data_IF_411587508490
#
_entry.id   IF_411587508490
#
_cell.length_a   1.000
_cell.length_b   1.000
_cell.length_c   1.000
_cell.angle_alpha   90.00
_cell.angle_beta   90.00
_cell.angle_gamma   90.00
#
_symmetry.space_group_name_H-M   'P 1'
#
loop_
_entity.id
_entity.type
_entity.pdbx_description
1 polymer ?
#
# COMPACT_ATOMS: atom_id res chain seq x y z
N UNK A 1 -24.21 5.01 -8.78
CA UNK A 1 -23.45 5.77 -8.09
C UNK A 1 -22.17 5.43 -8.11
N UNK A 2 -21.08 6.18 -8.45
CA UNK A 2 -19.84 6.71 -8.36
C UNK A 2 -19.07 7.58 -7.36
N UNK A 3 -17.75 7.25 -6.92
CA UNK A 3 -17.61 7.76 -6.48
C UNK A 3 -16.19 8.12 -6.63
N UNK A 4 -15.26 9.35 -6.12
CA UNK A 4 -14.05 9.17 -6.27
C UNK A 4 -12.64 8.27 -5.73
N UNK A 5 -12.05 7.84 -6.50
CA UNK A 5 -11.04 6.68 -5.84
C UNK A 5 -10.28 7.06 -4.79
N UNK A 6 -9.98 8.67 -4.25
CA UNK A 6 -9.25 9.33 -3.52
C UNK A 6 -9.96 8.67 -2.05
N UNK A 7 -11.00 8.17 -2.00
CA UNK A 7 -11.20 8.11 -0.61
C UNK A 7 -10.56 6.51 -0.17
N UNK A 8 -10.02 5.22 -0.59
CA UNK A 8 -9.21 4.69 -0.48
C UNK A 8 -7.81 5.10 0.35
N UNK A 9 -7.32 6.90 0.08
CA UNK A 9 -6.26 6.79 0.88
C UNK A 9 -6.18 6.99 2.01
N UNK A 10 -7.88 7.21 2.32
CA UNK A 10 -7.36 7.19 4.21
C UNK A 10 -7.40 5.79 4.94
N UNK A 11 -8.03 5.26 4.19
CA UNK A 11 -7.18 3.08 5.26
C UNK A 11 -6.15 3.25 4.63
N UNK A 12 -5.39 3.51 3.80
CA UNK A 12 -3.80 3.29 3.64
C UNK A 12 -3.22 4.12 4.08
N UNK A 13 -3.26 5.56 4.15
CA UNK A 13 -2.96 6.38 5.78
C UNK A 13 -2.80 5.88 7.30
N UNK A 14 -4.13 5.38 7.17
CA UNK A 14 -4.32 5.04 8.31
C UNK A 14 -3.27 3.79 8.78
N UNK A 15 -3.17 2.67 8.12
CA UNK A 15 -2.27 1.68 7.98
C UNK A 15 -0.77 2.01 7.96
N UNK A 16 -0.62 2.95 6.78
CA UNK A 16 0.88 3.78 6.86
C UNK A 16 1.27 4.22 8.53
N UNK A 17 0.73 5.23 9.27
CA UNK A 17 0.65 5.54 10.16
C UNK A 17 0.93 4.41 11.44
N UNK A 18 0.31 3.50 11.36
CA UNK A 18 0.43 2.41 12.25
C UNK A 18 1.90 1.62 11.80
N UNK A 19 2.27 1.71 10.77
CA UNK A 19 3.24 0.87 10.03
C UNK A 19 4.50 1.90 10.50
N UNK A 20 4.13 3.01 10.51
CA UNK A 20 5.63 4.12 11.02
C UNK A 20 5.82 3.95 12.16
N UNK A 21 4.95 3.83 12.94
CA UNK A 21 4.86 3.50 14.59
C UNK A 21 6.02 2.47 14.78
N UNK A 22 5.79 1.16 14.34
CA UNK A 22 6.63 0.14 13.87
C UNK A 22 7.91 0.38 14.24
N UNK A 23 8.09 0.86 12.51
CA UNK A 23 9.59 1.42 11.40
C UNK A 23 10.30 2.29 12.78
N UNK A 24 10.01 3.43 13.39
CA UNK A 24 9.65 4.20 14.83
C UNK A 24 10.87 2.75 16.14
N UNK A 25 10.38 1.84 16.16
CA UNK A 25 10.16 1.23 17.66
C UNK A 25 11.53 0.62 16.83
N UNK A 26 11.88 -0.11 15.43
CA UNK A 26 12.42 -0.91 15.47
C UNK A 26 13.91 0.19 15.43
N UNK A 27 13.90 1.37 15.12
CA UNK A 27 15.14 1.97 14.96
C UNK A 27 15.53 2.65 16.26
N UNK A 28 14.51 2.54 16.93
CA UNK A 28 15.09 2.76 18.45
C UNK A 28 15.59 1.37 19.33
N UNK A 29 15.62 0.13 18.48
CA UNK A 29 15.58 -0.73 19.11
C UNK A 29 17.32 -0.93 18.50
N UNK A 30 17.37 -0.59 17.36
CA UNK A 30 18.52 -0.96 16.72
C UNK A 30 19.35 0.59 17.23
N UNK A 31 19.64 1.60 17.95
CA UNK A 31 20.14 2.25 18.27
C UNK A 31 20.61 1.82 19.97
N UNK A 32 20.02 1.54 20.34
CA UNK A 32 20.00 1.36 21.75
C UNK A 32 20.86 -0.23 21.59
N UNK A 33 20.43 -1.12 20.95
CA UNK A 33 20.65 -2.59 21.17
C UNK A 33 21.66 -3.15 19.92
N UNK A 34 22.23 -2.42 19.27
CA UNK A 34 22.81 -2.64 17.86
C UNK A 34 24.08 -3.71 18.20
N UNK A 35 24.91 -2.98 19.44
CA UNK A 35 25.91 -3.31 19.64
C UNK A 35 25.95 -4.78 21.24
N UNK A 36 24.87 -4.76 21.10
CA UNK A 36 24.97 -6.16 22.25
C UNK A 36 24.13 -7.39 21.57
N UNK A 37 23.49 -7.53 20.19
CA UNK A 37 23.10 -8.75 19.63
C UNK A 37 23.42 -7.87 18.00
N UNK A 38 24.27 -8.70 17.55
CA UNK A 38 24.41 -8.62 15.84
C UNK A 38 23.46 -9.16 15.08
N UNK A 39 22.98 -10.26 15.51
CA UNK A 39 21.78 -10.89 15.08
C UNK A 39 20.66 -10.19 14.24
N UNK A 40 20.23 -9.60 15.98
CA UNK A 40 19.50 -8.52 15.84
C UNK A 40 19.88 -7.62 15.17
N UNK A 41 20.85 -6.99 15.42
CA UNK A 41 20.75 -5.92 14.47
C UNK A 41 21.17 -6.14 12.62
N UNK A 42 21.76 -7.22 12.34
CA UNK A 42 21.80 -7.63 11.12
C UNK A 42 20.46 -8.41 10.65
N UNK A 43 18.92 -8.56 11.44
CA UNK A 43 17.84 -8.83 11.31
C UNK A 43 16.63 -7.42 11.18
N UNK A 44 17.17 -6.47 12.23
CA UNK A 44 16.32 -5.23 11.82
C UNK A 44 16.84 -4.21 10.67
N UNK A 45 18.21 -4.04 10.38
CA UNK A 45 18.85 -3.79 9.15
C UNK A 45 18.20 -4.08 8.33
N UNK A 46 17.84 -5.48 8.05
CA UNK A 46 17.70 -6.25 6.76
C UNK A 46 15.65 -5.95 6.66
N UNK A 47 14.90 -5.81 7.48
CA UNK A 47 13.90 -5.34 7.45
C UNK A 47 13.17 -3.62 7.47
N UNK A 48 14.26 -3.31 7.70
CA UNK A 48 13.94 -1.60 7.44
C UNK A 48 14.63 -1.34 5.59
N UNK A 49 15.93 -1.70 5.28
CA UNK A 49 16.10 -2.04 4.09
C UNK A 49 14.71 -2.96 3.44
N UNK A 50 14.22 -3.62 3.42
CA UNK A 50 12.81 -4.42 2.73
C UNK A 50 11.77 -2.99 2.62
N UNK A 51 11.64 -2.76 4.45
CA UNK A 51 10.97 -1.46 4.18
C UNK A 51 10.98 -0.18 2.73
N UNK A 52 12.16 0.50 3.24
CA UNK A 52 12.51 1.40 2.01
C UNK A 52 12.47 0.80 0.58
N UNK A 53 12.98 -0.26 0.15
CA UNK A 53 12.39 -0.93 -0.86
C UNK A 53 11.15 -1.32 -1.40
N UNK A 54 10.19 -1.52 -0.55
CA UNK A 54 8.79 -1.95 -0.83
C UNK A 54 8.17 -0.39 -0.95
N UNK A 55 8.52 0.55 0.01
CA UNK A 55 7.92 1.92 0.06
C UNK A 55 8.56 2.69 -1.34
N UNK A 56 8.92 2.83 -2.00
CA UNK A 56 10.24 2.82 -2.81
C UNK A 56 9.32 2.30 -4.36
N UNK A 57 9.05 0.89 -4.67
CA UNK A 57 8.39 0.37 -5.55
C UNK A 57 6.92 0.89 -5.48
N UNK A 58 6.23 0.95 -4.45
CA UNK A 58 4.84 1.07 -3.93
C UNK A 58 5.00 2.69 -4.48
N UNK A 59 5.68 3.35 -4.01
CA UNK A 59 5.61 5.11 -4.42
C UNK A 59 5.54 5.06 -6.18
N UNK A 60 6.38 4.17 -6.80
CA UNK A 60 6.18 4.22 -8.26
C UNK A 60 5.53 3.70 -8.81
N UNK A 61 4.54 2.39 -8.20
CA UNK A 61 3.02 1.87 -8.71
C UNK A 61 1.94 3.02 -8.78
N UNK A 62 2.35 3.91 -8.21
CA UNK A 62 1.14 4.60 -7.40
C UNK A 62 1.08 6.54 -8.36
N UNK A 63 2.54 6.30 -8.36
CA UNK A 63 2.23 7.44 -9.39
C UNK A 63 1.49 7.97 -10.42
N UNK A 64 1.34 7.10 -11.32
CA UNK A 64 0.23 7.33 -13.11
C UNK A 64 -1.06 7.07 -12.11
N UNK A 65 -1.50 6.86 -11.27
CA UNK A 65 -2.88 6.44 -11.13
C UNK A 65 -3.27 7.73 -10.27
N UNK A 66 -4.45 8.70 -11.62
CA UNK A 66 -5.53 9.35 -11.24
C UNK A 66 -6.59 9.23 -9.84
N UNK A 67 -6.29 9.77 -8.91
CA UNK A 67 -6.72 9.79 -7.52
C UNK A 67 -8.57 10.64 -7.81
N UNK A 68 -8.47 11.53 -8.77
CA UNK A 68 -9.63 12.11 -8.96
C UNK A 68 -11.12 10.76 -9.74
N UNK A 69 -10.13 10.01 -10.36
CA UNK A 69 -10.90 9.21 -11.31
C UNK A 69 -12.17 8.29 -10.50
N UNK A 70 -13.70 8.51 -11.33
CA UNK A 70 -14.71 7.66 -10.56
C UNK A 70 -14.84 6.92 -10.55
N UNK A 71 -15.03 5.88 -9.79
CA UNK A 71 -14.89 4.47 -9.69
C UNK A 71 -16.62 4.23 -9.76
N UNK A 72 -17.06 3.39 -10.95
CA UNK A 72 -18.06 3.08 -10.87
C UNK A 72 -18.76 1.25 -10.86
N UNK A 73 -18.86 1.18 -9.38
CA UNK A 73 -19.03 -0.81 -8.98
C UNK A 73 -20.12 -1.18 -9.77
N UNK A 74 -20.74 -0.92 -10.40
CA UNK A 74 -21.67 -1.17 -11.53
C UNK A 74 -21.70 -1.21 -13.06
N UNK A 75 -20.75 -1.82 -13.87
CA UNK A 75 -20.91 -1.51 -15.15
C UNK A 75 -22.17 -2.74 -15.57
N UNK A 76 -23.06 -2.68 -15.81
CA UNK A 76 -23.76 -3.13 -16.30
C UNK A 76 -23.89 -4.12 -17.10
N UNK A 77 -23.65 -5.54 -16.34
CA UNK A 77 -23.78 -6.63 -18.08
C UNK A 77 -25.05 -6.45 -18.64
N UNK A 78 -24.97 -6.19 -20.12
CA UNK A 78 -25.97 -6.23 -20.63
C UNK A 78 -25.62 -7.60 -21.38
N UNK A 79 -26.68 -8.55 -21.30
CA UNK A 79 -27.31 -9.31 -21.93
C UNK A 79 -28.08 -8.93 -23.25
N UNK A 80 -27.28 -8.46 -24.63
CA UNK A 80 -27.96 -8.08 -25.60
C UNK A 80 -28.60 -9.75 -26.26
N UNK A 81 -29.55 -10.21 -26.11
CA UNK A 81 -29.81 -11.68 -26.95
C UNK A 81 -29.32 -10.88 -28.62
N UNK A 82 -28.89 -12.03 -28.78
CA UNK A 82 -29.07 -11.98 -30.52
C UNK A 82 -29.83 -12.74 -31.42
N UNK A 83 -30.85 -11.50 -32.18
CA UNK A 83 -31.46 -11.74 -32.90
C UNK A 83 -31.91 -12.99 -33.88
N UNK A 84 -32.84 -14.12 -33.39
CA UNK A 84 -33.27 -15.00 -34.46
C UNK A 84 -33.73 -14.73 -35.64
N UNK A 85 -32.62 -14.89 -36.67
CA UNK A 85 -32.82 -14.67 -37.96
C UNK A 85 -34.00 -15.71 -38.39
N UNK A 86 -35.41 -15.19 -38.68
CA UNK A 86 -36.66 -16.58 -39.23
C UNK A 86 -36.28 -16.97 -40.24
#
# INVERSE_FOLDING_TARGET
>A
MSFPLYYFLFPIALFALVYVIFILMDVYHLISFAEVHFMSFFMTFIFLAGVIYISFWAWTLVQPIDWNEPITFFQSISFTPKPESF
#
